data_IF_093999580135
#
_entry.id   IF_093999580135
#
_cell.length_a   1.000
_cell.length_b   1.000
_cell.length_c   1.000
_cell.angle_alpha   90.00
_cell.angle_beta   90.00
_cell.angle_gamma   90.00
#
_symmetry.space_group_name_H-M   'P 1'
#
loop_
_entity.id
_entity.type
_entity.pdbx_description
1 polymer ?
#
# COMPACT_ATOMS: atom_id res chain seq x y z
N UNK A 1 -17.75 12.37 -10.44
CA UNK A 1 -16.90 12.46 -9.66
C UNK A 1 -15.61 12.87 -8.93
N UNK A 2 -15.51 13.18 -7.98
CA UNK A 2 -14.75 14.30 -7.39
C UNK A 2 -13.09 13.93 -7.30
N UNK A 3 -11.82 14.56 -7.49
CA UNK A 3 -10.83 14.17 -7.01
C UNK A 3 -10.12 15.12 -5.70
N UNK A 4 -9.33 14.63 -4.39
CA UNK A 4 -8.69 15.84 -4.15
C UNK A 4 -7.36 15.91 -4.46
N UNK A 5 -7.01 16.91 -4.92
CA UNK A 5 -5.47 17.34 -4.70
C UNK A 5 -4.38 17.43 -3.93
N UNK A 6 -3.34 16.92 -3.84
CA UNK A 6 -2.30 17.14 -3.39
C UNK A 6 -1.55 18.79 -3.39
N UNK A 7 -2.19 19.72 -2.21
CA UNK A 7 -1.59 20.84 -2.46
C UNK A 7 0.22 20.83 -2.22
N UNK A 8 0.51 21.98 -3.17
CA UNK A 8 1.73 22.10 -3.36
C UNK A 8 2.67 22.14 -1.98
N UNK A 9 2.23 22.99 -1.46
CA UNK A 9 2.84 23.53 -0.08
C UNK A 9 2.81 22.68 0.91
N UNK A 10 2.06 21.41 0.63
CA UNK A 10 1.12 20.65 1.61
C UNK A 10 2.41 19.55 1.33
N UNK A 11 3.14 18.80 0.00
CA UNK A 11 4.05 17.82 -0.61
C UNK A 11 5.52 17.80 0.51
N UNK A 12 6.28 18.89 1.42
CA UNK A 12 6.97 18.42 2.01
C UNK A 12 6.63 18.06 3.52
N UNK A 13 5.79 18.57 4.00
CA UNK A 13 5.12 17.67 5.02
C UNK A 13 4.58 16.52 4.80
N UNK A 14 3.68 16.30 4.32
CA UNK A 14 2.99 15.07 4.14
C UNK A 14 3.87 13.88 3.58
N UNK A 15 5.15 14.09 3.08
CA UNK A 15 6.26 13.12 2.95
C UNK A 15 7.23 12.49 3.79
N UNK A 16 7.06 13.13 5.13
CA UNK A 16 7.65 13.06 6.68
C UNK A 16 7.08 11.64 6.83
N UNK A 17 7.73 10.58 7.46
CA UNK A 17 6.95 9.49 8.45
C UNK A 17 5.89 9.60 8.97
N UNK A 18 4.70 9.50 8.84
CA UNK A 18 3.79 9.69 9.88
C UNK A 18 4.05 8.80 11.24
N UNK A 19 5.12 7.91 11.26
CA UNK A 19 4.85 6.70 12.16
C UNK A 19 6.19 6.26 12.40
N UNK A 20 6.45 4.96 12.74
CA UNK A 20 7.64 4.57 12.49
C UNK A 20 8.19 4.45 11.15
N UNK A 21 9.67 4.84 11.16
CA UNK A 21 10.40 4.58 10.00
C UNK A 21 11.51 3.27 10.32
N UNK A 22 11.34 2.42 9.46
CA UNK A 22 12.42 1.16 9.39
C UNK A 22 13.66 1.48 9.02
N UNK A 23 14.80 1.88 9.21
CA UNK A 23 15.56 1.90 8.80
C UNK A 23 16.71 0.64 8.91
N UNK A 24 16.78 -0.15 7.56
CA UNK A 24 17.89 -1.27 7.62
C UNK A 24 17.45 -1.63 5.86
N UNK A 25 18.45 -2.66 5.58
CA UNK A 25 18.24 -3.71 4.53
C UNK A 25 16.58 -4.13 4.47
N UNK A 26 16.67 -4.48 3.57
CA UNK A 26 14.99 -5.03 2.99
C UNK A 26 14.56 -6.51 3.60
N UNK A 27 15.61 -7.10 4.00
CA UNK A 27 15.00 -8.33 4.71
C UNK A 27 15.28 -7.95 6.20
N UNK A 28 15.74 -7.05 6.87
CA UNK A 28 15.71 -6.81 8.44
C UNK A 28 14.62 -5.83 8.55
N UNK A 29 14.32 -5.04 7.44
CA UNK A 29 13.02 -4.37 7.95
C UNK A 29 11.55 -5.30 7.69
N UNK A 30 12.00 -6.58 6.77
CA UNK A 30 10.69 -7.41 6.82
C UNK A 30 10.60 -8.37 7.67
N UNK A 31 11.88 -8.79 8.53
CA UNK A 31 11.93 -9.56 9.80
C UNK A 31 11.32 -8.65 10.96
N UNK A 32 11.26 -7.17 11.28
CA UNK A 32 11.13 -6.20 12.00
C UNK A 32 9.46 -6.53 12.08
N UNK A 33 9.14 -6.02 10.81
CA UNK A 33 7.32 -5.60 10.43
C UNK A 33 6.76 -7.48 11.38
N UNK A 34 7.16 -8.61 10.57
CA UNK A 34 6.76 -10.05 11.08
C UNK A 34 6.81 -9.75 12.65
N UNK A 35 7.56 -9.28 13.32
CA UNK A 35 7.84 -9.16 15.00
C UNK A 35 6.69 -8.11 15.24
N UNK A 36 6.55 -6.94 14.77
CA UNK A 36 5.81 -6.53 14.64
C UNK A 36 4.50 -6.97 15.01
N UNK A 37 3.37 -7.50 13.87
CA UNK A 37 2.17 -8.18 13.32
C UNK A 37 2.20 -9.53 14.41
N UNK A 38 3.63 -10.23 15.21
CA UNK A 38 3.30 -10.75 15.80
C UNK A 38 3.15 -10.19 17.48
N UNK A 39 3.74 -9.69 17.94
CA UNK A 39 3.82 -8.90 19.17
C UNK A 39 2.33 -8.04 19.36
N UNK A 40 1.79 -7.62 18.20
CA UNK A 40 0.56 -6.92 18.31
C UNK A 40 -0.68 -7.38 17.89
N UNK A 41 -0.69 -8.43 17.43
CA UNK A 41 -1.74 -8.96 16.53
C UNK A 41 -2.44 -7.96 16.10
N UNK A 42 -2.35 -7.27 14.95
CA UNK A 42 -3.41 -6.24 14.71
C UNK A 42 -4.02 -6.91 13.87
N UNK A 43 -5.60 -6.37 13.96
CA UNK A 43 -6.82 -6.96 13.06
C UNK A 43 -6.90 -7.08 11.82
N UNK A 44 -5.88 -5.89 11.31
CA UNK A 44 -5.70 -5.34 9.50
C UNK A 44 -4.20 -5.36 9.54
N UNK A 45 -3.59 -5.85 8.13
CA UNK A 45 -2.53 -5.62 7.55
C UNK A 45 -2.87 -4.57 6.54
N UNK A 46 -2.60 -3.66 5.96
CA UNK A 46 -2.25 -2.53 4.90
C UNK A 46 -1.14 -2.72 4.41
N UNK A 47 -1.11 -2.84 3.50
CA UNK A 47 0.48 -2.43 2.27
C UNK A 47 0.29 -1.72 1.26
N UNK A 48 1.19 -0.64 1.14
CA UNK A 48 0.77 0.45 -0.12
C UNK A 48 2.20 0.49 -0.56
N UNK A 49 2.19 0.67 -1.91
CA UNK A 49 3.88 0.66 -2.67
C UNK A 49 4.09 -0.32 -3.25
N UNK A 50 4.27 -0.78 -4.86
CA UNK A 50 4.63 -1.94 -4.94
C UNK A 50 6.05 -2.68 -4.77
N UNK A 51 6.90 -2.30 -4.06
CA UNK A 51 8.49 -2.59 -3.72
C UNK A 51 7.82 -3.20 -2.32
N UNK A 52 6.80 -3.01 -1.47
CA UNK A 52 6.93 -3.22 -0.04
C UNK A 52 5.62 -4.61 -0.40
N UNK A 53 4.71 -4.40 -1.55
CA UNK A 53 3.42 -5.44 -1.93
C UNK A 53 4.42 -6.75 -2.04
N UNK A 54 5.27 -6.21 -3.10
CA UNK A 54 6.22 -7.40 -3.37
C UNK A 54 7.20 -8.45 -2.23
N UNK A 55 7.26 -7.56 -1.48
CA UNK A 55 8.37 -8.31 -0.60
C UNK A 55 7.29 -9.04 0.17
N UNK A 56 6.38 -8.27 0.64
CA UNK A 56 5.25 -9.45 1.60
C UNK A 56 4.66 -10.72 1.07
N UNK A 57 4.39 -11.02 -0.49
CA UNK A 57 4.30 -11.64 -1.33
C UNK A 57 4.67 -12.90 -1.40
N UNK A 58 6.16 -12.65 -1.87
CA UNK A 58 7.46 -13.51 -2.14
C UNK A 58 7.72 -13.75 -0.73
N UNK A 59 7.04 -13.58 0.66
CA UNK A 59 6.84 -14.27 1.87
C UNK A 59 6.25 -15.16 2.07
N UNK A 60 5.13 -14.57 1.08
CA UNK A 60 4.00 -15.70 1.55
C UNK A 60 2.96 -14.76 2.52
N UNK A 61 3.26 -13.52 2.69
CA UNK A 61 1.90 -12.73 4.00
C UNK A 61 1.45 -12.10 2.99
N UNK A 62 0.05 -12.02 2.50
CA UNK A 62 -0.44 -11.67 1.99
C UNK A 62 -1.47 -10.97 3.00
N UNK A 63 -1.42 -9.35 2.88
CA UNK A 63 -1.93 -7.94 3.48
C UNK A 63 -3.80 -8.11 3.50
N UNK A 64 -4.22 -7.82 4.19
CA UNK A 64 -6.35 -7.51 3.99
C UNK A 64 -6.13 -6.43 2.60
N UNK A 65 -5.34 -5.51 2.68
CA UNK A 65 -5.44 -4.54 1.58
C UNK A 65 -4.03 -4.58 0.88
N UNK A 66 -4.00 -5.16 0.07
CA UNK A 66 -2.45 -3.75 -0.83
C UNK A 66 -2.97 -3.50 -1.48
N UNK A 67 -2.19 -2.09 -1.80
CA UNK A 67 -2.41 -0.96 -2.84
C UNK A 67 -0.92 -0.47 -3.87
N UNK A 68 -1.52 -0.72 -4.88
CA UNK A 68 0.30 -0.61 -5.97
C UNK A 68 -0.34 -0.03 -7.24
N UNK A 69 0.69 0.65 -7.68
CA UNK A 69 0.47 1.50 -8.99
C UNK A 69 1.16 1.48 -10.10
N UNK A 70 2.13 0.56 -9.96
CA UNK A 70 3.29 -0.33 -11.32
C UNK A 70 4.05 1.50 -11.52
N UNK A 71 4.09 2.45 -10.93
CA UNK A 71 5.15 3.37 -11.39
C UNK A 71 6.31 3.41 -10.42
N UNK A 72 6.50 2.35 -9.86
CA UNK A 72 8.14 2.50 -9.26
C UNK A 72 8.94 2.28 -10.21
N UNK A 73 9.81 3.69 -10.46
CA UNK A 73 11.09 3.94 -11.36
C UNK A 73 12.46 2.76 -10.86
N UNK A 74 12.42 1.75 -9.99
CA UNK A 74 13.78 0.55 -9.35
C UNK A 74 12.58 -0.86 -10.03
N UNK A 75 13.12 -0.61 -11.84
CA UNK A 75 13.29 -2.34 -12.21
C UNK A 75 11.71 -2.43 -12.49
N UNK A 76 11.35 -3.20 -13.69
CA UNK A 76 9.88 -3.74 -14.16
C UNK A 76 10.03 -5.00 -12.90
N UNK A 77 9.13 -4.84 -11.69
CA UNK A 77 8.53 -5.86 -10.86
C UNK A 77 7.24 -6.05 -11.73
N UNK A 78 7.38 -7.47 -11.94
CA UNK A 78 6.23 -8.23 -12.52
C UNK A 78 5.43 -8.98 -11.40
N UNK A 79 4.51 -8.00 -10.67
CA UNK A 79 3.83 -8.57 -10.21
C UNK A 79 2.35 -9.21 -10.77
N UNK A 80 2.88 -10.53 -10.93
CA UNK A 80 1.35 -10.63 -11.90
C UNK A 80 0.30 -11.30 -10.62
N UNK A 81 -0.31 -10.27 -10.27
CA UNK A 81 -1.19 -10.04 -9.25
C UNK A 81 -2.65 -9.77 -10.47
N UNK A 82 -3.48 -10.66 -9.94
CA UNK A 82 -4.87 -10.44 -10.42
C UNK A 82 -5.84 -9.32 -8.87
N UNK A 83 -5.51 -8.11 -9.56
CA UNK A 83 -6.44 -6.80 -8.92
C UNK A 83 -7.46 -7.48 -8.20
N UNK A 84 -7.96 -7.49 -7.39
CA UNK A 84 -9.61 -7.11 -6.64
C UNK A 84 -10.75 -6.07 -7.47
N UNK A 85 -9.53 -5.11 -7.58
CA UNK A 85 -10.36 -3.73 -8.08
C UNK A 85 -9.10 -2.58 -8.90
N UNK A 86 -9.40 -2.42 -9.95
CA UNK A 86 -8.43 -1.18 -10.76
C UNK A 86 -9.05 0.33 -11.08
N UNK A 87 -8.34 0.72 -10.56
CA UNK A 87 -8.84 2.43 -10.34
C UNK A 87 -8.43 3.36 -10.39
N UNK A 88 -8.86 4.69 -11.15
CA UNK A 88 -7.85 5.43 -12.40
C UNK A 88 -7.60 6.48 -11.12
N UNK A 89 -6.36 6.84 -10.41
CA UNK A 89 -6.11 7.79 -9.69
C UNK A 89 -4.95 8.78 -10.03
N UNK A 90 -5.07 10.01 -10.45
CA UNK A 90 -3.82 10.52 -11.29
C UNK A 90 -2.76 10.84 -9.92
N UNK A 91 -1.69 11.03 -10.52
CA UNK A 91 -0.05 11.45 -9.63
C UNK A 91 -0.81 12.47 -8.86
N UNK A 92 0.12 12.36 -7.12
CA UNK A 92 -0.91 13.75 -6.56
C UNK A 92 -2.17 13.72 -6.81
N UNK A 93 -3.67 13.06 -6.68
CA UNK A 93 -4.70 12.81 -6.32
C UNK A 93 -4.87 11.73 -5.60
N UNK A 94 -6.25 11.57 -4.89
CA UNK A 94 -7.11 10.75 -4.24
C UNK A 94 -8.44 11.06 -4.92
N UNK A 95 -8.85 10.34 -5.85
CA UNK A 95 -9.95 10.48 -6.16
C UNK A 95 -11.04 9.50 -5.43
N UNK A 96 -12.32 10.16 -5.41
CA UNK A 96 -13.64 9.49 -5.07
C UNK A 96 -14.17 7.67 -5.16
N UNK A 97 -13.43 7.33 -6.12
CA UNK A 97 -13.26 6.21 -6.80
C UNK A 97 -12.38 5.27 -5.57
N UNK A 98 -11.15 5.73 -5.94
CA UNK A 98 -10.25 5.06 -4.68
C UNK A 98 -10.84 5.35 -3.45
N UNK A 99 -11.36 6.26 -2.88
CA UNK A 99 -11.68 6.05 -1.81
C UNK A 99 -12.51 5.01 -0.92
N UNK A 100 -13.52 5.40 -2.18
CA UNK A 100 -14.80 4.62 -1.92
C UNK A 100 -14.54 3.46 -2.24
N UNK A 101 -13.83 2.85 -3.08
CA UNK A 101 -13.25 1.61 -3.24
C UNK A 101 -12.81 0.87 -2.22
N UNK A 102 -11.25 1.46 -1.54
CA UNK A 102 -10.76 1.16 -0.38
C UNK A 102 -11.43 0.86 0.46
N UNK A 103 -12.79 1.78 0.79
CA UNK A 103 -13.11 1.64 2.29
C UNK A 103 -14.51 0.29 2.43
N UNK A 104 -15.02 0.24 0.97
CA UNK A 104 -15.45 -1.08 1.03
C UNK A 104 -14.57 -2.34 0.79
N UNK A 105 -13.57 -2.40 0.48
CA UNK A 105 -12.74 -3.42 0.25
C UNK A 105 -12.07 -3.93 1.69
N UNK A 106 -11.77 -2.49 2.91
CA UNK A 106 -11.41 -2.58 3.58
C UNK A 106 -12.57 -3.27 4.93
N UNK A 107 -14.05 -2.90 4.63
CA UNK A 107 -15.16 -3.40 5.07
C UNK A 107 -15.40 -4.78 4.47
N UNK A 108 -14.98 -5.40 3.60
CA UNK A 108 -14.97 -6.99 3.11
C UNK A 108 -14.33 -8.15 3.54
N UNK A 109 -14.96 -8.83 3.56
CA UNK A 109 -14.50 -9.86 3.94
C UNK A 109 -12.93 -10.87 3.12
N UNK A 110 -11.83 -11.28 3.46
CA UNK A 110 -11.17 -11.72 2.82
C UNK A 110 -9.57 -10.61 2.53
N UNK A 111 -8.87 -11.04 1.34
CA UNK A 111 -7.65 -10.24 1.14
C UNK A 111 -7.58 -9.82 0.00
N UNK A 112 -7.06 -8.01 -0.35
CA UNK A 112 -7.74 -7.70 -1.56
C UNK A 112 -6.42 -6.88 -1.88
N UNK A 113 -6.14 -6.64 -3.09
CA UNK A 113 -5.51 -6.03 -4.03
C UNK A 113 -6.06 -5.13 -5.01
N UNK A 114 -5.27 -3.55 -5.06
CA UNK A 114 -6.23 -2.54 -5.90
C UNK A 114 -4.99 -2.18 -6.45
N UNK A 115 -5.21 -2.04 -8.18
CA UNK A 115 -4.44 -1.00 -8.78
C UNK A 115 -4.77 0.24 -8.93
N UNK A 116 -4.12 1.11 -8.68
CA UNK A 116 -4.80 2.61 -8.64
C UNK A 116 -3.49 3.77 -9.51
#
# INVERSE_FOLDING_TARGET
MGKLKLPESMRTELSKPLGLLLTGSPEENVKQIINLMKNNSPPKIVVIGDFVLFHFLSLGIIPNLGIYDKKTKRLPFSLNLSPSAIVNNPAGYISDEAISIIKNLLNSQGNHIVYV
#
